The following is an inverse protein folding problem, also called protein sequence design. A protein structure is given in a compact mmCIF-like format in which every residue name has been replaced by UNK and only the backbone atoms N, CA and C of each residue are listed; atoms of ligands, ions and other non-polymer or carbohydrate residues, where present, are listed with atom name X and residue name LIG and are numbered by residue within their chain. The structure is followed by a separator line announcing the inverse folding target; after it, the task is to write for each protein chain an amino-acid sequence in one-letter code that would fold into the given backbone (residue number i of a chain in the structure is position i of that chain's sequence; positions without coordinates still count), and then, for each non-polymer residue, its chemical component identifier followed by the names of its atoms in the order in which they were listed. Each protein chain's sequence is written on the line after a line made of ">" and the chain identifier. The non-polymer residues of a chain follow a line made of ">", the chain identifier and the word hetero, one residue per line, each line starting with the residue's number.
data_IF_216011617096
#
_entry.id   IF_216011617096
#
_cell.length_a   1.000
_cell.length_b   1.000
_cell.length_c   1.000
_cell.angle_alpha   90.00
_cell.angle_beta   90.00
_cell.angle_gamma   90.00
#
_symmetry.space_group_name_H-M   'P 1'
#
loop_
_entity.id
_entity.type
_entity.pdbx_description
1 polymer ?
#
# COMPACT_ATOMS: atom_id res chain seq x y z
N UNK A 1 13.91 2.24 24.63
CA UNK A 1 14.35 1.49 23.48
C UNK A 1 12.94 1.55 22.53
N UNK A 2 13.40 2.06 21.44
CA UNK A 2 12.64 2.34 20.09
C UNK A 2 12.01 1.13 19.75
N UNK A 3 11.11 0.31 19.70
CA UNK A 3 10.45 -0.64 19.42
C UNK A 3 10.38 -0.52 18.08
N UNK A 4 10.97 -1.13 17.09
CA UNK A 4 10.52 -0.72 15.63
C UNK A 4 9.62 -2.24 15.61
N UNK A 5 8.62 -1.95 14.55
CA UNK A 5 7.99 -2.97 14.26
C UNK A 5 8.69 -4.06 13.30
N UNK A 6 8.03 -5.25 13.70
CA UNK A 6 8.10 -6.30 12.54
C UNK A 6 7.58 -6.78 11.44
N UNK A 7 8.49 -7.57 10.43
CA UNK A 7 7.51 -7.90 8.93
C UNK A 7 7.20 -9.64 10.27
N UNK A 8 6.13 -9.91 9.95
CA UNK A 8 5.13 -11.28 10.47
C UNK A 8 4.70 -11.81 9.03
N UNK A 9 4.24 -13.03 9.24
CA UNK A 9 3.80 -13.73 8.67
C UNK A 9 2.72 -14.46 9.03
N UNK A 10 1.36 -14.58 8.09
CA UNK A 10 0.10 -15.10 8.89
C UNK A 10 -0.17 -15.98 7.33
N UNK A 11 -1.09 -17.23 7.97
CA UNK A 11 -2.10 -17.93 7.25
C UNK A 11 -3.23 -17.65 7.06
N UNK A 12 -3.47 -16.88 6.06
CA UNK A 12 -5.23 -16.77 5.12
C UNK A 12 -5.54 -18.62 5.38
N UNK A 13 -7.08 -18.45 4.92
CA UNK A 13 -7.92 -19.39 5.36
C UNK A 13 -7.91 -19.89 4.23
N UNK A 14 -7.48 -19.10 3.04
CA UNK A 14 -6.93 -19.65 1.52
C UNK A 14 -6.14 -20.52 1.47
N UNK A 15 -5.19 -20.99 2.01
CA UNK A 15 -4.17 -21.74 2.38
C UNK A 15 -2.50 -21.07 2.02
N UNK A 16 -2.92 -19.49 1.64
CA UNK A 16 -1.27 -18.65 1.28
C UNK A 16 -1.44 -18.33 2.74
N UNK A 17 0.12 -17.74 2.54
CA UNK A 17 1.05 -16.75 3.57
C UNK A 17 0.59 -15.27 2.76
N UNK A 18 0.50 -14.59 3.65
CA UNK A 18 0.39 -13.32 3.73
C UNK A 18 1.29 -12.44 4.85
N UNK A 19 2.17 -11.34 4.14
CA UNK A 19 3.37 -11.18 5.54
C UNK A 19 2.23 -9.76 5.58
N UNK A 20 2.62 -8.73 7.00
CA UNK A 20 2.51 -8.03 7.41
C UNK A 20 3.13 -7.47 8.26
N UNK A 21 3.19 -5.95 8.87
CA UNK A 21 3.89 -5.25 9.26
C UNK A 21 3.42 -5.39 10.90
N UNK A 22 4.42 -5.72 12.00
CA UNK A 22 3.41 -5.75 13.43
C UNK A 22 4.43 -4.88 14.28
N UNK A 23 3.67 -3.70 14.92
CA UNK A 23 4.40 -3.19 15.70
C UNK A 23 3.50 -3.19 17.18
N UNK A 24 4.60 -3.36 18.01
CA UNK A 24 4.00 -3.91 19.31
C UNK A 24 4.56 -2.59 20.33
N UNK A 25 3.26 -2.41 21.40
CA UNK A 25 3.93 -1.32 22.30
C UNK A 25 4.95 -2.11 23.22
N UNK A 26 5.18 -1.48 24.12
CA UNK A 26 6.52 -1.58 25.51
C UNK A 26 5.90 -2.18 26.12
N UNK A 27 4.64 -2.10 26.72
CA UNK A 27 3.85 -2.82 27.44
C UNK A 27 2.69 -3.92 26.85
N UNK A 28 2.68 -5.32 26.72
CA UNK A 28 2.18 -6.03 25.63
C UNK A 28 0.49 -6.46 26.43
N UNK A 29 0.71 -6.37 27.49
CA UNK A 29 -0.80 -6.95 28.90
C UNK A 29 -1.84 -6.10 29.15
N UNK A 30 -3.18 -6.12 28.15
CA UNK A 30 -3.87 -5.58 27.88
C UNK A 30 -4.09 -4.97 26.75
N UNK A 31 -2.76 -4.76 25.97
CA UNK A 31 -2.75 -3.61 24.80
C UNK A 31 -4.06 -3.82 23.83
N UNK A 32 -5.00 -2.92 23.47
CA UNK A 32 -5.94 -2.88 22.74
C UNK A 32 -4.83 -3.39 20.94
N UNK A 33 -5.93 -3.99 20.37
CA UNK A 33 -5.21 -4.18 18.86
C UNK A 33 -6.15 -3.27 18.22
N UNK A 34 -5.33 -2.80 16.76
CA UNK A 34 -5.49 -1.93 15.90
C UNK A 34 -4.94 -2.92 14.36
N UNK A 35 -6.24 -3.22 13.73
CA UNK A 35 -5.64 -3.65 12.04
C UNK A 35 -5.44 -2.03 11.03
N UNK A 36 -4.57 -1.83 10.50
CA UNK A 36 -3.95 -0.34 9.78
C UNK A 36 -4.02 -0.72 8.63
N UNK A 37 -5.17 -0.75 7.62
CA UNK A 37 -5.49 -1.08 6.24
C UNK A 37 -4.94 0.03 5.21
N UNK A 38 -3.87 -0.17 4.54
CA UNK A 38 -3.21 0.47 3.71
C UNK A 38 -3.96 0.80 2.10
N UNK A 39 -3.75 1.83 1.65
CA UNK A 39 -3.96 1.81 0.24
C UNK A 39 -3.42 1.09 -0.94
N UNK A 40 -3.66 1.58 -2.23
CA UNK A 40 -3.13 0.83 -3.19
C UNK A 40 -1.71 0.46 -3.99
N UNK A 41 -1.46 1.41 -3.54
CA UNK A 41 0.12 1.78 -3.43
C UNK A 41 1.11 0.75 -2.94
N UNK A 42 0.82 0.16 -1.61
CA UNK A 42 1.43 -1.05 -1.03
C UNK A 42 1.83 -0.95 0.31
N UNK A 43 3.03 -1.02 1.35
CA UNK A 43 3.52 -0.93 2.01
C UNK A 43 4.82 0.12 2.14
N UNK A 44 4.48 1.06 2.83
CA UNK A 44 5.24 2.33 2.48
C UNK A 44 5.58 2.93 4.10
N UNK A 45 6.84 3.13 3.94
CA UNK A 45 7.18 4.04 5.14
C UNK A 45 6.19 4.94 5.96
N UNK A 46 5.81 5.85 5.13
CA UNK A 46 4.80 6.44 6.17
C UNK A 46 3.59 5.45 6.93
N UNK A 47 3.24 4.73 6.31
CA UNK A 47 2.34 3.61 6.82
C UNK A 47 3.05 2.68 8.27
N UNK A 48 4.39 2.22 7.52
CA UNK A 48 5.21 2.10 8.97
C UNK A 48 5.42 2.92 10.00
N UNK A 49 5.11 4.09 9.97
CA UNK A 49 5.63 5.70 10.76
C UNK A 49 4.22 5.80 11.49
N UNK A 50 3.09 5.39 11.05
CA UNK A 50 1.94 5.10 11.56
C UNK A 50 1.38 4.44 12.66
N UNK A 51 2.05 3.04 12.05
CA UNK A 51 1.95 2.25 12.97
C UNK A 51 2.89 2.19 14.26
N UNK A 52 4.13 2.75 13.66
CA UNK A 52 5.01 2.69 15.00
C UNK A 52 4.75 3.99 15.69
N UNK A 53 3.83 5.31 15.64
CA UNK A 53 3.34 5.85 16.20
C UNK A 53 1.96 4.94 17.22
N UNK A 54 1.11 4.37 16.71
CA UNK A 54 0.12 3.30 17.18
C UNK A 54 0.53 2.94 18.47
N UNK A 55 1.83 1.85 18.14
CA UNK A 55 2.71 1.16 19.38
C UNK A 55 3.32 2.02 20.72
N UNK A 56 3.63 3.62 20.00
CA UNK A 56 4.12 4.15 21.33
C UNK A 56 2.71 4.90 22.12
N UNK A 57 1.91 5.00 21.27
CA UNK A 57 0.81 4.71 22.14
C UNK A 57 -0.15 4.20 22.76
N UNK A 58 0.21 3.05 23.25
CA UNK A 58 0.07 1.80 23.69
C UNK A 58 -1.02 0.29 23.05
N UNK A 59 -0.96 0.91 21.71
CA UNK A 59 -1.49 0.03 20.69
C UNK A 59 -0.86 -1.37 20.02
N UNK A 60 -1.20 -2.15 19.77
CA UNK A 60 -0.77 -3.29 19.25
C UNK A 60 -1.47 -3.00 17.24
N UNK A 61 -0.43 -2.27 16.59
CA UNK A 61 -0.87 -2.46 15.15
C UNK A 61 -0.11 -2.89 14.10
N UNK A 62 -0.99 -3.85 13.71
CA UNK A 62 -0.70 -5.00 12.56
C UNK A 62 -0.97 -3.83 10.94
N UNK A 63 -0.18 -4.02 9.70
CA UNK A 63 -0.79 -3.38 9.05
C UNK A 63 -0.08 -4.95 8.38
N UNK A 64 -1.97 -5.10 7.64
CA UNK A 64 -1.60 -6.39 6.44
C UNK A 64 -0.74 -5.80 5.16
N UNK A 65 0.22 -6.54 4.51
CA UNK A 65 0.26 -6.36 3.12
C UNK A 65 -0.99 -7.35 2.16
N UNK A 66 -1.95 -6.22 1.48
CA UNK A 66 -3.19 -6.16 0.84
C UNK A 66 -2.83 -6.79 -0.59
N UNK A 67 -1.47 -6.48 -0.78
CA UNK A 67 -1.11 -6.70 -2.16
C UNK A 67 -0.24 -7.22 -2.46
N UNK A 68 -0.93 -8.98 -3.36
CA UNK A 68 -0.22 -9.78 -3.93
C UNK A 68 0.52 -9.23 -5.18
N UNK A 69 1.99 -9.66 -5.00
CA UNK A 69 3.05 -9.21 -5.84
C UNK A 69 2.30 -9.52 -7.51
N UNK A 70 1.85 -10.66 -7.85
CA UNK A 70 1.27 -10.60 -8.53
C UNK A 70 0.28 -9.31 -9.30
N UNK A 71 -0.43 -8.57 -8.36
CA UNK A 71 -1.35 -7.94 -9.09
C UNK A 71 -0.78 -6.39 -9.31
N UNK A 72 0.27 -6.42 -8.15
CA UNK A 72 1.43 -5.22 -8.51
C UNK A 72 2.19 -5.03 -10.02
N UNK A 73 2.58 -6.08 -10.77
CA UNK A 73 2.80 -6.10 -11.53
C UNK A 73 2.28 -5.77 -12.51
N UNK A 74 1.00 -6.01 -12.92
CA UNK A 74 -0.39 -5.78 -13.72
C UNK A 74 -1.08 -4.33 -13.99
N UNK A 75 -0.70 -4.25 -12.63
CA UNK A 75 -1.95 -2.74 -12.69
C UNK A 75 -1.08 -1.29 -12.78
N UNK A 76 0.11 -1.46 -12.60
CA UNK A 76 1.23 -0.06 -13.31
C UNK A 76 1.36 -0.09 -14.73
N UNK A 77 1.17 -1.24 -15.72
CA UNK A 77 1.30 -1.14 -16.80
C UNK A 77 -0.14 -0.51 -17.38
N UNK A 78 -1.25 -0.62 -16.56
CA UNK A 78 -2.77 -0.32 -17.11
C UNK A 78 -2.67 1.65 -17.20
N UNK A 79 -2.51 2.06 -16.25
CA UNK A 79 -2.25 3.43 -15.17
C UNK A 79 -1.30 4.20 -16.49
N UNK A 80 0.26 3.79 -16.09
CA UNK A 80 0.52 4.80 -17.21
C UNK A 80 0.28 4.41 -18.93
N UNK A 81 -0.19 3.51 -19.52
CA UNK A 81 -0.34 3.34 -20.78
C UNK A 81 -1.74 4.22 -21.05
N UNK A 82 -2.39 4.40 -19.96
CA UNK A 82 -3.89 5.42 -20.21
C UNK A 82 -3.31 6.95 -20.29
N UNK A 83 -2.40 7.57 -19.38
CA UNK A 83 -2.16 8.59 -19.19
C UNK A 83 -1.15 9.05 -20.72
N UNK A 84 -0.58 8.25 -21.26
CA UNK A 84 0.17 8.36 -22.13
C UNK A 84 -0.36 8.14 -23.64
N UNK A 85 -1.61 7.98 -23.65
CA UNK A 85 -2.46 7.73 -24.80
C UNK A 85 -3.02 8.79 -24.64
N UNK A 86 -3.86 9.34 -23.56
CA UNK A 86 -4.54 10.08 -23.37
C UNK A 86 -4.13 11.80 -23.95
N UNK A 87 -2.85 12.02 -23.48
CA UNK A 87 -1.71 12.90 -23.83
C UNK A 87 -1.30 12.97 -24.98
N UNK A 88 -1.26 11.90 -25.90
CA UNK A 88 -0.98 11.39 -27.36
C UNK A 88 -2.30 11.63 -28.24
N UNK A 89 -3.74 11.33 -28.14
CA UNK A 89 -4.46 11.24 -28.60
C UNK A 89 -5.44 12.86 -28.56
N UNK A 90 -4.82 13.41 -27.82
CA UNK A 90 -5.25 15.20 -27.34
C UNK A 90 -4.64 15.68 -28.31
N UNK A 91 -2.99 16.04 -28.79
CA UNK A 91 -2.53 16.16 -29.42
C UNK A 91 -3.04 16.52 -31.34
N UNK A 92 -3.60 15.12 -31.33
CA UNK A 92 -4.06 14.27 -32.63
C UNK A 92 -4.94 15.19 -33.22
N UNK A 93 -5.84 15.41 -32.06
CA UNK A 93 -7.00 16.42 -32.61
C UNK A 93 -6.77 18.05 -32.79
N UNK A 94 -6.29 18.18 -32.38
CA UNK A 94 -5.37 19.57 -32.43
C UNK A 94 -5.06 20.11 -33.62
N UNK A 95 -4.21 19.06 -34.64
CA UNK A 95 -3.08 18.70 -35.13
C UNK A 95 -3.89 18.54 -36.85
N UNK A 96 -4.91 17.89 -36.69
CA UNK A 96 -6.73 17.50 -37.53
C UNK A 96 -6.77 18.93 -37.50
N UNK A 97 -7.39 19.46 -36.80
CA UNK A 97 -8.00 20.88 -37.40
C UNK A 97 -7.31 21.66 -37.61
N UNK A 98 -5.95 21.97 -37.69
CA UNK A 98 -5.08 23.05 -38.33
C UNK A 98 -5.00 23.12 -39.59
N UNK A 99 -5.72 21.93 -40.16
CA UNK A 99 -5.18 21.71 -41.52
C UNK A 99 -6.34 21.53 -42.78
N UNK A 100 -7.50 21.66 -41.77
CA UNK A 100 -8.67 22.13 -42.62
C UNK A 100 -9.09 23.37 -42.84
N UNK A 101 -8.40 24.29 -43.06
CA UNK A 101 -8.13 25.90 -43.30
C UNK A 101 -7.43 26.10 -44.70
#
# INVERSE_FOLDING_TARGET
>A
MRNAGTMVSFHRPDGQAVEGYLAKPAKLEGAPAIVVIQEWWGLNAQIRGVADRLSHAGYIALIPTCIEESLRSRKKRAATTWIVWTLLTRSLRTFVARFNT
#
